data_IF_900275450976
#
_entry.id   IF_900275450976
#
_cell.length_a   1.000
_cell.length_b   1.000
_cell.length_c   1.000
_cell.angle_alpha   90.00
_cell.angle_beta   90.00
_cell.angle_gamma   90.00
#
_symmetry.space_group_name_H-M   'P 1'
#
loop_
_entity.id
_entity.type
_entity.pdbx_description
1 polymer ?
#
# COMPACT_ATOMS: atom_id res chain seq x y z
N UNK A 1 -12.71 5.32 -18.67
CA UNK A 1 -13.25 3.84 -19.11
C UNK A 1 -14.59 4.30 -19.09
N UNK A 2 -15.63 3.37 -19.87
CA UNK A 2 -16.66 4.02 -20.84
C UNK A 2 -17.75 2.45 -20.95
N UNK A 3 -18.80 2.40 -20.46
CA UNK A 3 -20.01 1.75 -20.79
C UNK A 3 -21.03 2.49 -21.52
N UNK A 4 -22.14 2.50 -22.93
CA UNK A 4 -22.64 3.43 -23.30
C UNK A 4 -21.84 5.62 -23.43
N UNK A 5 -22.80 6.15 -22.49
CA UNK A 5 -22.32 7.46 -22.51
C UNK A 5 -21.68 7.81 -20.73
N UNK A 6 -21.50 6.44 -20.01
CA UNK A 6 -21.03 6.90 -18.31
C UNK A 6 -19.81 6.85 -18.78
N UNK A 7 -18.92 7.63 -18.11
CA UNK A 7 -17.29 7.35 -18.12
C UNK A 7 -16.87 7.18 -16.38
N UNK A 8 -16.24 6.51 -16.23
CA UNK A 8 -15.76 6.29 -14.80
C UNK A 8 -13.79 6.99 -15.13
N UNK A 9 -13.31 7.78 -15.14
CA UNK A 9 -11.92 8.66 -14.85
C UNK A 9 -11.03 7.81 -13.71
N UNK A 10 -9.90 7.55 -14.15
CA UNK A 10 -8.86 6.20 -13.37
C UNK A 10 -7.88 7.41 -13.60
N UNK A 11 -7.27 8.07 -11.79
CA UNK A 11 -6.42 8.65 -12.06
C UNK A 11 -5.11 7.35 -11.49
N UNK A 12 -4.79 7.59 -11.53
CA UNK A 12 -3.11 6.69 -11.55
C UNK A 12 -2.05 7.35 -10.10
N UNK A 13 -1.82 6.56 -8.83
CA UNK A 13 -1.06 7.33 -8.13
C UNK A 13 0.24 6.97 -8.14
N UNK A 14 1.45 7.55 -8.00
CA UNK A 14 2.82 6.86 -8.13
C UNK A 14 3.47 7.03 -6.49
N UNK A 15 4.04 6.57 -5.96
CA UNK A 15 4.78 6.56 -4.74
C UNK A 15 6.02 5.66 -4.36
N UNK A 16 6.98 5.66 -4.15
CA UNK A 16 7.43 7.00 -3.47
C UNK A 16 7.51 7.94 -4.80
N UNK A 17 7.69 9.63 -3.98
CA UNK A 17 8.17 10.57 -5.42
C UNK A 17 8.69 11.45 -4.63
N UNK A 18 9.49 12.07 -5.32
CA UNK A 18 10.41 13.75 -4.33
C UNK A 18 9.48 14.71 -3.57
N UNK A 19 9.88 15.04 -2.23
CA UNK A 19 9.37 15.50 -1.50
C UNK A 19 8.18 16.95 -2.16
N UNK A 20 9.88 17.18 -3.14
CA UNK A 20 9.15 18.67 -3.62
C UNK A 20 8.31 18.65 -5.40
N UNK A 21 7.82 17.85 -5.39
CA UNK A 21 7.36 17.27 -6.53
C UNK A 21 5.79 17.77 -7.41
N UNK A 22 6.39 18.67 -8.31
CA UNK A 22 5.56 19.02 -9.41
C UNK A 22 4.97 18.25 -10.55
N UNK A 23 3.64 18.30 -10.73
CA UNK A 23 3.04 17.01 -11.37
C UNK A 23 2.03 17.78 -11.96
N UNK A 24 1.35 17.20 -13.64
CA UNK A 24 0.12 17.32 -13.64
C UNK A 24 -1.44 17.88 -13.47
N UNK A 25 -1.47 18.35 -12.20
CA UNK A 25 -2.56 18.03 -11.71
C UNK A 25 -4.01 18.87 -12.28
N UNK A 26 -3.62 19.40 -13.56
CA UNK A 26 -4.70 20.30 -14.46
C UNK A 26 -5.47 19.10 -15.08
N UNK A 27 -6.56 19.89 -14.80
CA UNK A 27 -8.20 18.96 -15.15
C UNK A 27 -8.48 18.35 -14.16
N UNK A 28 -7.85 17.20 -13.27
CA UNK A 28 -8.39 17.18 -12.11
C UNK A 28 -9.51 17.32 -11.28
N UNK A 29 -9.35 18.76 -11.01
CA UNK A 29 -10.46 19.44 -10.51
C UNK A 29 -11.71 19.23 -11.46
N UNK A 30 -11.31 19.80 -12.34
CA UNK A 30 -12.30 19.67 -13.32
C UNK A 30 -13.14 18.45 -13.71
N UNK A 31 -12.74 17.65 -13.64
CA UNK A 31 -13.39 16.08 -13.24
C UNK A 31 -13.96 15.99 -12.11
N UNK A 32 -13.42 16.03 -11.23
CA UNK A 32 -13.63 16.03 -9.53
C UNK A 32 -14.92 16.86 -9.96
N UNK A 33 -14.98 18.26 -10.26
CA UNK A 33 -16.65 18.92 -10.49
C UNK A 33 -17.95 18.38 -11.28
N UNK A 34 -17.57 17.39 -12.07
CA UNK A 34 -18.18 16.99 -12.61
C UNK A 34 -18.90 15.61 -12.51
N UNK A 35 -17.63 14.91 -11.48
CA UNK A 35 -17.90 13.83 -10.79
C UNK A 35 -19.33 13.82 -9.75
N UNK A 36 -20.35 12.82 -10.12
CA UNK A 36 -20.73 12.38 -8.90
C UNK A 36 -20.77 11.72 -7.45
N UNK A 37 -19.21 11.36 -8.10
CA UNK A 37 -18.51 10.48 -6.27
C UNK A 37 -16.94 10.54 -7.29
N UNK A 38 -16.19 9.82 -6.14
CA UNK A 38 -14.72 9.98 -6.00
C UNK A 38 -14.57 8.49 -5.20
N UNK A 39 -13.78 7.31 -5.94
CA UNK A 39 -13.86 6.02 -5.51
C UNK A 39 -12.13 5.92 -5.21
N UNK A 40 -11.99 5.82 -3.86
CA UNK A 40 -10.66 5.18 -3.54
C UNK A 40 -10.19 4.15 -3.97
N UNK A 41 -8.62 3.79 -3.75
CA UNK A 41 -7.77 2.56 -3.76
C UNK A 41 -8.79 1.36 -3.31
N UNK A 42 -8.97 0.39 -3.38
CA UNK A 42 -9.26 -0.83 -2.28
C UNK A 42 -8.42 -0.72 -1.29
N UNK A 43 -8.62 -0.97 -0.28
CA UNK A 43 -7.87 -0.70 1.16
C UNK A 43 -8.49 -2.18 2.13
N UNK A 44 -7.76 -2.48 3.02
CA UNK A 44 -7.96 -3.07 4.18
C UNK A 44 -8.15 -2.70 5.49
N UNK A 45 -8.71 -2.17 6.50
CA UNK A 45 -8.35 -2.04 7.92
C UNK A 45 -8.95 -2.55 9.25
N UNK A 46 -8.53 -2.60 10.14
CA UNK A 46 -8.85 -3.00 11.67
C UNK A 46 -10.04 -1.96 12.09
N UNK A 47 -11.18 -1.90 12.37
CA UNK A 47 -11.84 -0.99 13.03
C UNK A 47 -11.75 -1.02 14.13
N UNK A 48 -11.34 -0.08 14.65
CA UNK A 48 -11.90 0.28 16.42
C UNK A 48 -13.29 0.40 16.39
N UNK A 49 -13.96 0.65 16.03
CA UNK A 49 -15.11 0.94 16.44
C UNK A 49 -15.96 -0.53 16.69
N UNK A 50 -15.37 -1.94 15.80
CA UNK A 50 -15.50 -3.26 16.41
C UNK A 50 -15.30 -4.01 17.42
N UNK A 51 -13.98 -3.45 17.62
CA UNK A 51 -13.36 -3.70 18.56
C UNK A 51 -13.75 -3.16 20.35
N UNK A 52 -13.89 -1.70 20.08
CA UNK A 52 -14.13 -0.82 21.08
C UNK A 52 -13.12 0.08 21.62
N UNK A 53 -13.41 1.28 21.57
CA UNK A 53 -12.27 2.25 21.73
C UNK A 53 -11.25 2.05 23.35
N UNK A 54 -12.09 1.59 24.29
CA UNK A 54 -11.13 1.30 25.94
C UNK A 54 -10.48 0.09 25.84
N UNK A 55 -10.93 -1.05 25.10
CA UNK A 55 -10.58 -2.37 24.75
C UNK A 55 -9.41 -2.56 24.10
N UNK A 56 -9.43 -1.45 22.96
CA UNK A 56 -8.22 -0.93 21.48
C UNK A 56 -6.89 -0.49 22.75
N UNK A 57 -7.06 0.42 23.96
CA UNK A 57 -6.01 1.24 24.35
C UNK A 57 -5.48 -0.20 25.27
N UNK A 58 -6.61 -1.14 25.95
CA UNK A 58 -5.86 -1.67 26.76
C UNK A 58 -4.83 -2.87 25.87
N UNK A 59 -5.18 -3.13 24.76
CA UNK A 59 -4.55 -4.22 23.92
C UNK A 59 -3.16 -3.15 23.10
N UNK A 60 -2.97 -1.90 23.15
CA UNK A 60 -2.23 -1.23 22.41
C UNK A 60 -0.38 -1.85 22.96
N UNK A 61 0.08 -2.19 23.70
CA UNK A 61 1.14 -2.67 24.39
C UNK A 61 1.06 -3.67 23.91
N UNK A 62 0.27 -4.88 23.93
CA UNK A 62 0.21 -6.17 23.03
C UNK A 62 0.20 -5.57 21.47
N UNK A 63 -0.25 -4.83 20.67
CA UNK A 63 -0.12 -4.98 19.36
C UNK A 63 1.11 -4.24 19.22
N UNK A 64 2.07 -3.01 19.52
CA UNK A 64 3.42 -2.73 19.54
C UNK A 64 4.44 -4.48 19.76
N UNK A 65 4.29 -5.41 20.78
CA UNK A 65 4.90 -6.23 21.02
C UNK A 65 4.87 -7.42 19.70
N UNK A 66 3.79 -7.01 18.62
CA UNK A 66 3.45 -7.77 17.30
C UNK A 66 4.93 -7.69 16.60
N UNK A 67 5.53 -6.64 16.40
CA UNK A 67 6.51 -5.95 15.42
C UNK A 67 7.71 -6.77 16.06
N UNK A 68 7.97 -7.35 17.01
CA UNK A 68 8.95 -8.15 18.07
C UNK A 68 9.11 -9.60 17.48
N UNK A 69 10.10 -9.84 17.19
CA UNK A 69 10.28 -11.54 17.68
C UNK A 69 9.91 -12.42 18.21
N UNK A 70 9.27 -13.26 18.26
CA UNK A 70 9.21 -14.28 19.86
C UNK A 70 10.45 -14.43 20.35
N UNK A 71 10.40 -14.51 21.66
CA UNK A 71 11.75 -14.86 22.24
C UNK A 71 12.45 -14.20 22.73
N UNK A 72 12.61 -12.79 22.52
CA UNK A 72 13.42 -11.77 22.29
C UNK A 72 14.17 -11.60 21.19
N UNK A 73 14.30 -12.93 20.07
CA UNK A 73 15.30 -13.09 18.60
C UNK A 73 15.83 -12.09 18.63
N UNK A 74 17.02 -11.93 18.22
CA UNK A 74 17.66 -10.23 17.22
C UNK A 74 17.91 -11.00 15.91
N UNK A 75 17.79 -10.31 15.00
CA UNK A 75 17.15 -10.20 13.29
C UNK A 75 18.25 -11.47 12.85
N UNK A 76 19.66 -11.43 13.30
CA UNK A 76 21.06 -12.41 13.31
C UNK A 76 20.53 -13.75 13.15
N UNK A 77 19.79 -13.67 14.18
CA UNK A 77 19.12 -15.41 15.08
C UNK A 77 18.12 -15.90 14.02
N UNK A 78 17.20 -14.86 13.30
CA UNK A 78 16.06 -15.29 12.56
C UNK A 78 16.49 -15.42 11.13
N UNK A 79 17.33 -14.62 10.53
CA UNK A 79 17.43 -14.33 9.26
C UNK A 79 18.56 -15.39 8.68
N UNK A 80 18.81 -15.48 7.84
CA UNK A 80 20.31 -16.17 6.62
C UNK A 80 21.37 -15.21 7.01
N UNK A 81 22.61 -15.94 7.38
CA UNK A 81 23.59 -15.09 7.48
C UNK A 81 23.82 -14.27 6.21
N UNK A 82 23.58 -14.61 4.89
CA UNK A 82 24.20 -13.69 4.20
C UNK A 82 23.31 -12.47 3.98
N UNK A 83 22.08 -13.03 4.29
CA UNK A 83 20.93 -11.72 3.84
C UNK A 83 20.77 -10.75 5.18
N UNK A 84 22.02 -11.24 6.45
CA UNK A 84 21.74 -10.39 7.46
C UNK A 84 22.90 -9.57 7.38
N UNK A 85 24.38 -9.86 6.45
CA UNK A 85 25.00 -9.11 6.34
C UNK A 85 24.52 -7.55 5.23
N UNK A 86 23.62 -7.88 4.35
CA UNK A 86 23.46 -7.17 3.13
C UNK A 86 22.33 -6.14 4.18
N UNK A 87 21.82 -6.69 5.16
CA UNK A 87 20.75 -5.90 6.57
C UNK A 87 21.57 -4.97 6.75
N UNK A 88 22.90 -5.30 7.55
CA UNK A 88 23.88 -4.80 7.88
C UNK A 88 24.08 -3.30 7.47
N UNK A 89 24.62 -3.91 5.69
CA UNK A 89 25.54 -2.22 4.93
C UNK A 89 23.84 -1.79 5.03
N UNK A 90 23.24 -1.97 4.70
CA UNK A 90 22.05 -1.06 4.88
C UNK A 90 21.60 0.17 5.53
N UNK A 91 21.82 -0.85 6.55
CA UNK A 91 20.84 -0.53 7.74
C UNK A 91 21.88 1.01 7.95
N UNK A 92 23.01 0.68 8.16
CA UNK A 92 24.18 1.56 8.72
C UNK A 92 24.25 2.89 7.81
N UNK A 93 24.03 2.92 6.95
CA UNK A 93 23.50 3.98 5.63
C UNK A 93 22.56 4.65 5.71
N UNK A 94 21.20 4.13 6.25
CA UNK A 94 20.08 4.92 6.34
C UNK A 94 19.32 5.04 8.01
N UNK A 95 19.97 3.99 9.06
CA UNK A 95 19.35 4.38 10.62
C UNK A 95 20.53 4.83 11.37
N UNK A 96 20.54 5.64 12.08
CA UNK A 96 21.65 6.26 13.16
C UNK A 96 21.43 5.62 14.14
N UNK A 97 22.12 4.93 14.71
CA UNK A 97 22.51 4.13 15.56
C UNK A 97 22.33 4.90 17.12
N UNK A 98 22.88 6.33 16.94
CA UNK A 98 22.86 6.20 18.20
C UNK A 98 21.41 7.50 18.42
N UNK A 99 20.70 7.19 17.85
CA UNK A 99 18.86 7.79 18.11
C UNK A 99 17.62 6.48 18.69
N UNK A 100 18.23 5.42 18.32
CA UNK A 100 17.69 4.51 18.03
C UNK A 100 16.53 4.12 20.45
N UNK A 101 15.55 4.92 20.19
CA UNK A 101 15.11 4.48 22.02
C UNK A 101 15.29 2.52 21.88
N UNK A 102 15.59 2.11 22.97
CA UNK A 102 15.60 0.48 23.06
C UNK A 102 14.00 -0.09 22.72
N UNK A 103 12.83 0.49 22.73
CA UNK A 103 12.12 0.03 21.88
C UNK A 103 11.75 0.01 20.76
N UNK A 104 12.09 0.96 19.83
CA UNK A 104 12.46 1.14 18.42
C UNK A 104 13.55 -0.03 18.06
N UNK A 105 14.29 -0.52 18.57
CA UNK A 105 15.38 -1.17 17.96
C UNK A 105 15.20 -2.03 17.17
N UNK A 106 15.43 -1.91 15.94
CA UNK A 106 15.04 -2.74 14.65
C UNK A 106 15.59 -4.21 14.49
N UNK A 107 16.69 -4.22 15.27
CA UNK A 107 17.28 -5.75 15.41
C UNK A 107 16.42 -6.63 16.69
N UNK A 108 15.38 -5.98 17.16
CA UNK A 108 14.68 -7.05 18.18
C UNK A 108 13.05 -7.22 17.35
N UNK A 109 13.12 -6.46 15.85
CA UNK A 109 11.66 -6.53 14.96
C UNK A 109 11.92 -7.86 13.98
N UNK A 110 10.42 -8.36 14.16
CA UNK A 110 10.69 -9.06 13.05
C UNK A 110 11.14 -8.71 11.81
N UNK A 111 11.64 -9.64 10.41
CA UNK A 111 12.01 -9.54 9.59
C UNK A 111 11.70 -8.24 8.60
N UNK A 112 10.16 -8.98 8.61
CA UNK A 112 9.36 -8.07 7.52
C UNK A 112 9.05 -6.17 8.19
N UNK A 113 9.01 -6.06 9.68
CA UNK A 113 9.14 -5.36 9.95
C UNK A 113 10.32 -4.18 10.22
N UNK A 114 11.43 -5.18 10.25
CA UNK A 114 12.70 -4.36 10.29
C UNK A 114 13.41 -3.50 9.10
N UNK A 115 12.85 -4.32 7.69
CA UNK A 115 12.75 -4.24 6.73
C UNK A 115 12.02 -2.93 6.18
N UNK A 116 10.35 -2.95 6.62
CA UNK A 116 10.11 -2.03 6.27
C UNK A 116 10.17 -0.42 7.27
N UNK A 117 10.45 -0.85 8.05
CA UNK A 117 11.50 0.87 9.18
C UNK A 117 12.46 1.33 8.46
N UNK A 118 13.51 0.71 7.85
CA UNK A 118 14.44 0.50 7.05
C UNK A 118 13.94 1.13 5.82
N UNK A 119 13.19 0.75 4.74
CA UNK A 119 12.53 1.10 3.75
C UNK A 119 12.35 2.98 3.93
N UNK A 120 11.65 2.95 4.93
CA UNK A 120 11.10 4.78 5.22
C UNK A 120 12.11 5.14 5.37
N UNK A 121 13.26 5.00 6.24
CA UNK A 121 14.52 5.58 6.61
C UNK A 121 14.94 6.16 5.46
N UNK A 122 15.51 5.15 4.80
CA UNK A 122 15.76 4.99 2.96
C UNK A 122 15.56 5.92 2.05
N UNK A 123 14.02 5.80 1.65
CA UNK A 123 13.11 7.23 1.30
C UNK A 123 13.21 8.52 1.83
N UNK A 124 13.35 8.46 2.85
CA UNK A 124 13.10 9.83 3.57
C UNK A 124 14.81 10.57 3.69
N UNK A 125 15.58 9.53 3.58
CA UNK A 125 17.12 10.55 3.81
C UNK A 125 17.39 10.21 2.23
N UNK A 126 16.72 9.70 1.05
CA UNK A 126 16.84 10.38 -0.06
C UNK A 126 15.93 11.44 -0.86
N UNK A 127 15.29 11.70 0.15
CA UNK A 127 14.65 13.21 -0.49
C UNK A 127 13.39 12.70 -0.65
N UNK A 128 13.12 11.15 -0.80
CA UNK A 128 11.26 10.84 -1.15
C UNK A 128 10.69 10.63 -0.32
N UNK A 129 9.10 11.38 -0.70
CA UNK A 129 8.04 10.58 0.65
C UNK A 129 7.10 9.19 -0.62
N UNK A 130 6.38 8.84 0.54
CA UNK A 130 5.71 8.12 0.64
C UNK A 130 4.08 8.66 0.22
N UNK A 131 4.39 9.84 1.00
CA UNK A 131 3.18 10.72 0.79
C UNK A 131 2.34 10.77 -0.78
N UNK A 132 1.25 10.60 -1.04
CA UNK A 132 0.24 11.12 -2.10
C UNK A 132 0.22 12.41 -2.60
N UNK A 133 0.78 12.90 -3.39
CA UNK A 133 0.55 14.38 -4.06
C UNK A 133 -0.87 14.60 -4.70
N UNK A 134 -1.45 13.51 -5.15
CA UNK A 134 -2.62 12.90 -5.91
C UNK A 134 -3.98 13.62 -4.40
N UNK A 135 -4.12 12.67 -3.43
CA UNK A 135 -4.73 13.11 -2.56
C UNK A 135 -5.34 14.50 -2.01
N UNK A 136 -4.25 15.17 -1.68
CA UNK A 136 -4.65 16.95 -1.40
C UNK A 136 -5.53 17.33 -1.98
N UNK A 137 -5.14 17.53 -3.50
CA UNK A 137 -5.68 17.91 -4.67
C UNK A 137 -6.89 17.52 -4.70
N UNK A 138 -7.37 16.03 -4.95
CA UNK A 138 -8.77 15.62 -5.43
C UNK A 138 -9.58 15.61 -3.80
N UNK A 139 -8.79 15.77 -2.34
CA UNK A 139 -9.69 16.23 -1.30
C UNK A 139 -10.14 17.88 -1.46
N UNK A 140 -9.10 18.55 -2.30
CA UNK A 140 -9.59 19.87 -2.05
C UNK A 140 -10.92 20.25 -2.79
N UNK A 141 -10.70 19.48 -4.22
CA UNK A 141 -11.80 19.78 -4.93
C UNK A 141 -12.99 19.42 -4.87
N UNK A 142 -12.93 17.97 -4.33
CA UNK A 142 -14.37 17.19 -3.94
C UNK A 142 -14.93 17.89 -2.68
N UNK A 143 -14.30 18.92 -1.64
CA UNK A 143 -15.03 19.61 -0.80
C UNK A 143 -15.38 21.00 -1.34
N UNK A 144 -14.82 21.31 -2.12
CA UNK A 144 -15.06 23.06 -3.04
C UNK A 144 -16.18 22.57 -3.57
N UNK A 145 -16.41 21.46 -4.16
CA UNK A 145 -17.94 21.01 -5.50
C UNK A 145 -18.87 20.00 -4.99
N UNK A 146 -18.63 20.31 -2.80
CA UNK A 146 -19.13 18.93 -2.64
C UNK A 146 -19.61 17.61 -3.08
N UNK A 147 -18.66 17.30 -3.67
CA UNK A 147 -18.18 15.64 -4.12
C UNK A 147 -18.03 14.84 -3.72
N UNK A 148 -19.04 13.65 -2.97
CA UNK A 148 -18.70 12.61 -2.08
C UNK A 148 -17.58 11.79 -2.37
N UNK A 149 -16.74 11.64 -1.61
CA UNK A 149 -15.26 10.61 -1.42
C UNK A 149 -15.77 9.28 -1.05
N UNK A 150 -16.40 8.08 -1.69
CA UNK A 150 -16.37 6.98 -1.60
C UNK A 150 -15.25 5.91 -1.08
N UNK A 151 -14.90 5.60 0.32
CA UNK A 151 -13.81 4.85 0.88
C UNK A 151 -14.00 3.51 0.50
N UNK A 152 -13.14 2.83 -0.30
CA UNK A 152 -13.51 1.16 -0.58
C UNK A 152 -12.42 0.88 0.71
N UNK A 153 -12.80 0.23 1.72
CA UNK A 153 -12.34 -0.14 2.64
C UNK A 153 -12.95 -1.27 3.08
N UNK A 154 -12.26 -2.58 2.99
CA UNK A 154 -13.06 -4.07 3.81
C UNK A 154 -12.08 -3.85 5.22
N UNK A 155 -13.49 -4.07 6.05
CA UNK A 155 -13.07 -4.40 7.56
C UNK A 155 -13.38 -5.35 7.95
N UNK A 156 -12.05 -6.88 7.99
CA UNK A 156 -12.73 -8.10 8.90
C UNK A 156 -13.14 -7.99 10.30
N UNK A 157 -14.22 -8.79 10.27
CA UNK A 157 -14.83 -9.26 11.68
C UNK A 157 -13.36 -9.86 12.37
N UNK A 158 -13.72 -8.91 13.89
CA UNK A 158 -12.44 -9.59 14.58
C UNK A 158 -13.26 -9.79 15.53
N UNK A 159 -13.81 -10.93 15.69
CA UNK A 159 -14.46 -12.16 17.24
C UNK A 159 -13.80 -11.78 18.59
N UNK A 160 -12.54 -11.94 18.19
CA UNK A 160 -11.29 -12.46 19.37
C UNK A 160 -10.54 -11.40 18.86
N UNK A 161 -10.38 -10.34 19.36
CA UNK A 161 -8.85 -9.64 18.54
C UNK A 161 -7.88 -9.19 19.76
N UNK A 162 -8.15 -10.10 21.26
CA UNK A 162 -6.94 -10.81 22.06
C UNK A 162 -6.52 -11.64 21.61
N UNK A 163 -7.18 -12.93 21.10
CA UNK A 163 -6.57 -14.17 20.97
C UNK A 163 -5.72 -13.93 19.91
N UNK A 164 -6.14 -13.43 19.01
CA UNK A 164 -5.68 -13.18 17.14
C UNK A 164 -4.23 -12.31 17.48
N UNK A 165 -4.32 -11.58 18.51
CA UNK A 165 -2.99 -10.97 18.61
C UNK A 165 -1.78 -11.35 19.65
N UNK A 166 -2.71 -12.25 20.45
CA UNK A 166 -1.64 -13.53 21.34
C UNK A 166 -1.11 -14.36 20.43
N UNK A 167 -1.95 -15.02 19.25
CA UNK A 167 -1.63 -15.77 18.42
C UNK A 167 -0.24 -15.06 17.43
N UNK A 168 -0.76 -14.15 16.78
CA UNK A 168 0.50 -13.32 16.12
C UNK A 168 1.85 -13.11 16.87
N UNK A 169 2.01 -12.49 18.09
CA UNK A 169 2.96 -12.72 19.08
C UNK A 169 3.75 -14.07 18.64
N UNK A 170 2.79 -15.02 19.27
CA UNK A 170 4.09 -16.44 19.49
C UNK A 170 4.10 -17.05 18.14
N UNK A 171 3.60 -16.52 16.56
CA UNK A 171 3.78 -17.34 15.72
C UNK A 171 4.83 -16.48 14.67
N UNK A 172 5.56 -17.45 14.29
CA UNK A 172 6.70 -17.20 13.17
C UNK A 172 6.00 -16.53 12.18
N UNK A 173 6.63 -15.76 11.59
CA UNK A 173 5.90 -15.31 10.25
C UNK A 173 6.75 -15.75 8.88
N UNK A 174 6.34 -16.16 8.17
CA UNK A 174 6.91 -16.67 6.97
C UNK A 174 7.93 -15.62 5.56
N UNK A 175 8.14 -14.37 6.90
CA UNK A 175 8.48 -12.79 5.82
C UNK A 175 10.52 -12.78 5.66
N UNK A 176 10.77 -14.10 5.87
CA UNK A 176 11.82 -13.94 5.27
C UNK A 176 12.34 -13.41 3.51
N UNK A 177 11.18 -13.58 2.56
CA UNK A 177 11.31 -13.25 1.21
C UNK A 177 10.72 -11.79 1.45
N UNK A 178 10.11 -11.14 1.77
CA UNK A 178 9.22 -10.00 2.20
C UNK A 178 10.76 -9.19 2.50
N UNK A 179 11.44 -9.37 3.52
CA UNK A 179 12.82 -8.78 4.07
C UNK A 179 13.82 -8.79 3.23
N UNK A 180 14.09 -9.87 2.16
CA UNK A 180 15.19 -9.99 1.10
C UNK A 180 14.56 -8.98 -0.10
N UNK A 181 13.43 -9.42 -0.13
CA UNK A 181 12.94 -8.29 -1.57
C UNK A 181 12.97 -6.91 -1.15
N UNK A 182 12.83 -6.64 -0.03
CA UNK A 182 12.98 -5.11 0.55
C UNK A 182 14.32 -4.68 0.54
N UNK A 183 15.20 -5.53 1.30
CA UNK A 183 16.75 -5.02 1.13
C UNK A 183 17.35 -4.62 -0.18
N UNK A 184 16.59 -5.80 -1.21
CA UNK A 184 17.02 -5.58 -2.70
C UNK A 184 16.45 -3.86 -3.09
N UNK A 185 15.57 -3.59 -2.94
CA UNK A 185 14.60 -2.93 -3.38
C UNK A 185 15.16 -1.41 -3.12
N UNK A 186 15.86 -1.54 -1.89
CA UNK A 186 16.69 -0.31 -1.42
C UNK A 186 17.79 -0.05 -1.47
N UNK A 187 18.22 -1.41 -2.10
CA UNK A 187 19.81 -1.08 -2.80
C UNK A 187 20.27 -0.85 -4.17
N UNK A 188 18.86 -1.05 -4.83
CA UNK A 188 18.78 -0.87 -6.53
C UNK A 188 18.05 -0.16 -7.34
N UNK A 189 16.89 0.17 -6.42
CA UNK A 189 15.59 0.70 -6.96
C UNK A 189 15.41 2.30 -6.65
N UNK A 190 16.03 2.97 -5.26
CA UNK A 190 15.97 4.13 -4.90
C UNK A 190 16.07 5.24 -6.28
N UNK A 191 17.20 4.82 -7.35
CA UNK A 191 16.91 5.80 -8.34
C UNK A 191 16.10 5.45 -9.39
N UNK A 192 15.52 4.32 -9.81
CA UNK A 192 14.59 4.09 -10.49
C UNK A 192 13.28 4.64 -9.75
N UNK A 193 12.83 4.53 -8.72
CA UNK A 193 11.89 5.58 -8.23
C UNK A 193 11.98 7.04 -8.66
N UNK A 194 12.67 7.02 -8.23
CA UNK A 194 12.77 9.07 -8.98
C UNK A 194 12.45 8.97 -10.19
N UNK A 195 13.01 8.13 -11.52
CA UNK A 195 12.96 7.90 -12.95
C UNK A 195 11.22 7.46 -12.93
N UNK A 196 11.21 6.93 -12.53
CA UNK A 196 9.58 6.26 -12.04
C UNK A 196 8.69 7.18 -12.01
N UNK A 197 8.68 8.17 -10.86
CA UNK A 197 8.13 9.26 -9.93
C UNK A 197 8.12 10.66 -11.40
N UNK A 198 9.25 10.81 -11.94
CA UNK A 198 9.61 12.14 -12.98
C UNK A 198 8.55 11.43 -14.31
N UNK A 199 8.71 10.12 -14.56
CA UNK A 199 7.60 9.81 -16.04
C UNK A 199 6.38 9.95 -15.59
N UNK A 200 6.10 9.22 -14.46
CA UNK A 200 4.06 9.58 -13.93
C UNK A 200 4.48 11.31 -13.73
N UNK A 201 4.59 11.85 -13.18
CA UNK A 201 4.42 13.59 -13.55
C UNK A 201 3.88 14.22 -14.68
N UNK A 202 4.99 13.70 -15.42
CA UNK A 202 4.92 14.00 -16.55
C UNK A 202 3.65 13.23 -18.04
N UNK A 203 3.42 12.09 -17.47
CA UNK A 203 2.25 11.37 -18.04
C UNK A 203 2.69 10.03 -18.94
N UNK A 204 4.47 9.97 -18.68
CA UNK A 204 4.60 9.52 -19.75
C UNK A 204 4.86 7.48 -19.06
N UNK A 205 3.41 7.21 -19.31
CA UNK A 205 2.95 5.70 -19.36
C UNK A 205 3.96 4.21 -19.59
N UNK A 206 4.62 4.91 -20.98
CA UNK A 206 5.54 3.91 -21.32
C UNK A 206 6.81 3.95 -20.69
N UNK A 207 7.50 4.66 -20.73
CA UNK A 207 8.42 4.62 -19.47
C UNK A 207 8.32 4.49 -18.06
N UNK A 208 6.86 4.20 -17.48
CA UNK A 208 6.75 3.32 -16.24
C UNK A 208 6.90 1.92 -16.76
N UNK A 209 6.04 1.58 -17.27
CA UNK A 209 5.79 0.34 -18.02
C UNK A 209 7.63 -0.83 -18.70
N UNK A 210 8.40 0.36 -19.06
CA UNK A 210 9.74 -0.44 -19.14
C UNK A 210 10.56 -0.29 -18.27
N UNK A 211 10.42 0.01 -16.39
CA UNK A 211 11.11 0.15 -15.22
C UNK A 211 11.08 -1.13 -14.75
N UNK A 212 12.07 -1.73 -14.23
CA UNK A 212 11.50 -3.18 -13.37
C UNK A 212 10.91 -2.84 -12.13
N UNK A 213 9.71 -3.83 -12.25
CA UNK A 213 9.06 -4.05 -11.50
C UNK A 213 9.46 -5.01 -10.06
N UNK A 214 9.62 -4.16 -9.22
CA UNK A 214 10.26 -5.32 -7.77
C UNK A 214 9.05 -5.85 -7.10
N UNK A 215 9.38 -7.47 -7.24
CA UNK A 215 8.17 -8.43 -6.73
C UNK A 215 8.04 -8.01 -4.58
N UNK A 216 8.71 -7.06 -4.45
CA UNK A 216 8.71 -6.62 -2.52
C UNK A 216 7.20 -7.10 -2.20
N UNK A 217 6.58 -5.45 -2.99
CA UNK A 217 5.23 -5.73 -2.43
C UNK A 217 4.04 -7.18 -2.62
N UNK A 218 4.87 -8.29 -3.55
CA UNK A 218 4.07 -9.55 -3.82
C UNK A 218 4.37 -10.22 -2.89
N UNK A 219 5.86 -10.14 -2.94
CA UNK A 219 6.20 -11.09 -1.49
C UNK A 219 5.83 -10.96 -0.09
N UNK A 220 5.90 -9.24 0.40
CA UNK A 220 4.90 -9.07 1.80
C UNK A 220 3.70 -8.95 2.04
N UNK A 221 2.98 -9.05 0.99
CA UNK A 221 1.19 -9.43 0.91
C UNK A 221 1.37 -11.33 1.06
N UNK A 222 2.06 -12.03 0.40
CA UNK A 222 2.20 -13.90 0.72
C UNK A 222 2.42 -13.45 2.14
N UNK A 223 3.48 -12.82 3.15
CA UNK A 223 3.50 -13.17 4.02
C UNK A 223 2.77 -12.90 4.67
N UNK A 224 1.82 -11.44 4.60
CA UNK A 224 0.52 -11.35 5.66
C UNK A 224 -0.68 -12.48 5.27
N UNK A 225 -0.90 -12.31 4.38
CA UNK A 225 -1.86 -13.92 3.46
C UNK A 225 -1.73 -15.14 4.16
N UNK A 226 -0.85 -15.63 4.61
CA UNK A 226 0.04 -16.85 4.83
C UNK A 226 -0.35 -17.05 6.27
N UNK A 227 -0.18 -16.29 7.12
CA UNK A 227 0.16 -15.98 8.19
C UNK A 227 -0.90 -16.88 8.85
N UNK A 228 -0.65 -17.45 9.65
CA UNK A 228 -2.16 -17.77 11.07
C UNK A 228 -2.60 -17.04 11.31
N UNK A 229 -2.00 -15.84 11.65
CA UNK A 229 -2.87 -14.32 12.23
C UNK A 229 -4.37 -14.37 10.94
N UNK A 230 -4.02 -14.22 9.74
CA UNK A 230 -5.11 -14.48 8.97
C UNK A 230 -5.94 -15.40 8.89
N UNK A 231 -5.35 -16.60 9.22
CA UNK A 231 -6.44 -17.66 9.17
C UNK A 231 -7.26 -17.47 10.27
N UNK A 232 -6.88 -16.97 11.84
CA UNK A 232 -7.93 -16.89 12.50
C UNK A 232 -8.41 -15.68 12.85
N UNK A 233 -8.61 -14.85 12.09
CA UNK A 233 -9.28 -13.54 11.52
C UNK A 233 -10.28 -13.50 10.69
N UNK A 234 -10.53 -15.47 9.96
CA UNK A 234 -10.92 -15.90 8.87
C UNK A 234 -10.78 -14.44 7.30
N UNK A 235 -9.92 -13.91 7.60
CA UNK A 235 -9.63 -13.28 6.73
C UNK A 235 -8.44 -13.58 5.41
N UNK A 236 -8.44 -14.69 5.32
CA UNK A 236 -7.62 -15.46 4.41
C UNK A 236 -7.95 -14.87 2.87
N UNK A 237 -9.42 -14.51 2.31
CA UNK A 237 -9.72 -14.03 1.09
C UNK A 237 -9.86 -12.68 1.10
N UNK A 238 -9.20 -11.89 2.69
CA UNK A 238 -9.62 -10.30 1.82
C UNK A 238 -9.29 -9.98 1.06
N UNK A 239 -7.79 -10.74 0.68
CA UNK A 239 -7.19 -9.50 -0.39
C UNK A 239 -8.25 -9.72 -1.79
N UNK A 240 -9.15 -11.03 -1.87
CA UNK A 240 -9.92 -11.03 -3.18
C UNK A 240 -11.26 -10.24 -2.33
N UNK A 241 -11.44 -10.33 -1.58
CA UNK A 241 -12.64 -9.68 -0.83
C UNK A 241 -12.85 -8.19 -1.82
N UNK A 242 -11.49 -7.92 -1.10
CA UNK A 242 -11.01 -6.06 -1.16
C UNK A 242 -11.16 -5.85 -2.97
N UNK A 243 -10.23 -6.70 -3.53
CA UNK A 243 -10.52 -6.12 -5.08
C UNK A 243 -11.94 -6.95 -5.75
N UNK A 244 -12.66 -7.60 -5.38
CA UNK A 244 -14.39 -7.38 -5.74
C UNK A 244 -15.08 -6.60 -5.31
N UNK A 245 -14.71 -5.94 -4.15
CA UNK A 245 -15.34 -4.66 -3.76
C UNK A 245 -14.95 -3.33 -4.61
N UNK A 246 -14.04 -3.50 -4.64
CA UNK A 246 -13.42 -2.37 -6.07
C UNK A 246 -13.99 -2.39 -7.31
N UNK A 247 -14.27 -3.79 -7.61
CA UNK A 247 -14.43 -3.93 -9.29
C UNK A 247 -16.40 -3.46 -9.16
N UNK A 248 -16.68 -3.95 -7.78
CA UNK A 248 -18.46 -3.85 -7.96
C UNK A 248 -18.71 -2.16 -7.82
N UNK A 249 -17.72 -1.51 -7.28
CA UNK A 249 -18.36 -0.01 -7.25
C UNK A 249 -17.93 0.66 -8.23
N UNK A 250 -17.01 0.21 -9.31
CA UNK A 250 -15.95 1.11 -9.95
C UNK A 250 -17.33 0.25 -11.51
N UNK A 251 -18.33 -1.10 -11.37
CA UNK A 251 -19.42 -1.24 -12.26
C UNK A 251 -20.23 -0.13 -11.66
N UNK A 252 -20.67 -0.42 -10.59
CA UNK A 252 -22.21 0.17 -10.08
C UNK A 252 -21.69 1.54 -10.86
N UNK A 253 -20.73 2.42 -10.55
CA UNK A 253 -20.37 3.72 -11.08
C UNK A 253 -20.33 4.02 -12.21
N UNK A 254 -20.24 2.91 -13.04
CA UNK A 254 -20.36 2.86 -14.43
C UNK A 254 -21.86 2.43 -15.12
N UNK A 255 -22.25 2.06 -14.55
CA UNK A 255 -24.05 2.15 -14.49
C UNK A 255 -24.52 2.99 -14.56
N UNK A 256 -24.59 3.57 -13.13
CA UNK A 256 -25.67 4.80 -12.85
C UNK A 256 -25.06 6.52 -12.31
N UNK A 257 -23.82 6.25 -12.88
CA UNK A 257 -23.01 7.99 -12.53
C UNK A 257 -22.64 8.14 -14.07
N UNK A 258 -23.08 9.20 -14.76
CA UNK A 258 -22.15 10.29 -15.71
C UNK A 258 -20.79 10.46 -16.11
N UNK A 259 -20.71 10.54 -14.82
CA UNK A 259 -19.07 10.92 -14.59
C UNK A 259 -18.80 10.63 -13.25
N UNK A 260 -17.76 9.80 -12.78
CA UNK A 260 -17.26 9.13 -11.83
C UNK A 260 -15.60 9.56 -11.77
N UNK A 261 -15.08 9.59 -10.63
CA UNK A 261 -13.44 9.77 -10.73
C UNK A 261 -13.31 8.05 -9.78
N UNK A 262 -11.76 7.66 -10.05
CA UNK A 262 -11.66 6.41 -9.04
C UNK A 262 -10.11 6.84 -9.48
N UNK A 263 -9.24 6.76 -7.76
CA UNK A 263 -7.94 6.77 -7.81
C UNK A 263 -7.21 5.66 -7.30
N UNK A 264 -6.34 4.86 -8.17
CA UNK A 264 -5.47 3.59 -8.26
C UNK A 264 -4.01 3.69 -8.07
N UNK A 265 -3.36 3.17 -7.91
CA UNK A 265 -1.97 3.30 -7.36
C UNK A 265 -1.58 2.62 -9.12
N UNK A 266 -0.63 3.37 -9.45
CA UNK A 266 -0.10 3.23 -11.16
C UNK A 266 0.02 1.59 -10.98
N UNK A 267 0.98 0.67 -10.24
CA UNK A 267 1.24 -0.75 -10.08
C UNK A 267 -0.30 -1.31 -10.61
N UNK A 268 -0.96 -0.79 -10.50
CA UNK A 268 -2.52 -1.88 -10.06
C UNK A 268 -3.31 -1.38 -11.55
N UNK A 269 -2.94 0.15 -12.05
CA UNK A 269 -3.44 0.45 -13.21
C UNK A 269 -2.39 -0.67 -14.10
N UNK A 270 -1.66 -0.48 -14.53
CA UNK A 270 -0.53 -1.50 -15.23
C UNK A 270 -0.45 -2.71 -14.96
N UNK A 271 -0.76 -3.41 -14.20
CA UNK A 271 -1.10 -5.27 -14.05
C UNK A 271 -1.32 -5.91 -15.01
N UNK A 272 -0.74 -6.63 -15.54
CA UNK A 272 -1.58 -7.73 -16.58
C UNK A 272 -2.91 -8.26 -16.15
N UNK A 273 -3.15 -8.48 -14.82
CA UNK A 273 -4.47 -9.37 -14.50
C UNK A 273 -5.12 -8.28 -13.28
N UNK A 274 -4.68 -6.89 -13.31
CA UNK A 274 -5.07 -6.15 -12.54
C UNK A 274 -6.52 -5.44 -12.59
N UNK A 275 -7.04 -4.49 -12.11
CA UNK A 275 -8.40 -4.51 -12.45
C UNK A 275 -9.10 -3.73 -13.62
N UNK A 276 -7.97 -2.83 -14.29
CA UNK A 276 -8.43 -2.38 -15.87
C UNK A 276 -8.31 -3.86 -16.85
N UNK A 277 -7.36 -4.78 -16.37
CA UNK A 277 -7.77 -6.06 -16.89
C UNK A 277 -9.06 -7.01 -17.19
N UNK A 278 -9.39 -7.00 -16.09
CA UNK A 278 -10.29 -7.66 -15.38
C UNK A 278 -11.54 -7.07 -16.12
N UNK A 279 -11.73 -5.30 -15.65
CA UNK A 279 -13.15 -4.61 -16.35
C UNK A 279 -12.59 -5.15 -18.21
N UNK A 280 -11.90 -4.81 -18.71
CA UNK A 280 -11.74 -4.88 -19.96
C UNK A 280 -12.43 -6.46 -20.26
N UNK A 281 -12.17 -7.65 -20.02
CA UNK A 281 -12.61 -8.97 -19.70
C UNK A 281 -14.02 -8.96 -19.53
N UNK A 282 -14.91 -8.15 -18.88
CA UNK A 282 -16.23 -7.85 -18.56
C UNK A 282 -16.84 -6.29 -19.93
N UNK A 283 -16.18 -6.52 -20.47
CA UNK A 283 -16.72 -5.76 -22.03
C UNK A 283 -16.86 -4.31 -21.69
N UNK A 284 -15.66 -3.40 -20.71
CA UNK A 284 -15.77 -1.89 -20.54
C UNK A 284 -14.16 -1.47 -21.61
N UNK A 285 -15.31 -0.12 -22.16
CA UNK A 285 -14.26 -0.18 -23.13
C UNK A 285 -12.70 0.76 -22.39
N UNK A 286 -11.34 0.58 -21.95
CA UNK A 286 -10.53 0.90 -21.60
C UNK A 286 -9.60 1.90 -22.71
N UNK A 287 -9.28 3.09 -22.13
CA UNK A 287 -8.78 4.04 -23.02
C UNK A 287 -7.63 4.51 -22.23
N UNK A 288 -6.82 4.38 -22.81
CA UNK A 288 -5.24 4.99 -21.79
C UNK A 288 -5.24 6.07 -22.55
N UNK A 289 -4.95 7.14 -22.22
CA UNK A 289 -4.46 8.77 -22.43
C UNK A 289 -2.94 8.62 -23.54
N UNK A 290 -2.93 9.09 -24.96
CA UNK A 290 -1.91 9.69 -25.52
C UNK A 290 -0.59 9.47 -25.36
#
# INVERSE_FOLDING_TARGET
MSKGANVLWIVGTQTPVPQKMTWRAKGIEAIVAQSSQVLTAPSMSISLKQIGYFRALTMLPSAMQVRKNPDGALLKDVVPPELYMRWVAVRDKYIDRYNVDEEFDVERMRPMFAALELYSKAIGKSGLTSASPVWPVIRDAAKKYNVKITALTFEPTINEPRTALKELRSTRLADIDCFAKTIERIETDLGAMRIRANAWATGDINAIRNLPATDQRAACETAIRDSSFMKTLGAQNAIEQVGRMWLNAAESALKNDKVALAVLPMAQILATDGYLAKLRERGYLVQEPD
#
